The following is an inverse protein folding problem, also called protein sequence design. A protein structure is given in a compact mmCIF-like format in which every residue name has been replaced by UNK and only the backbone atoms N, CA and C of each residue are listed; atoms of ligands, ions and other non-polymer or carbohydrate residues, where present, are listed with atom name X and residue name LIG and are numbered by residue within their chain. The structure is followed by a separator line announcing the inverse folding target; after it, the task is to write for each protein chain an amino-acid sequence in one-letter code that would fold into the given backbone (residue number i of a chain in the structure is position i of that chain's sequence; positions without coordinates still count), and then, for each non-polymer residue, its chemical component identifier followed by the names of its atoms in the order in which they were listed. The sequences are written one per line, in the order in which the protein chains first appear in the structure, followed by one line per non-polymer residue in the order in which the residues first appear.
data_IF_932197223918
#
_entry.id   IF_932197223918
#
_cell.length_a   1.000
_cell.length_b   1.000
_cell.length_c   1.000
_cell.angle_alpha   90.00
_cell.angle_beta   90.00
_cell.angle_gamma   90.00
#
_symmetry.space_group_name_H-M   'P 1'
#
loop_
_entity.id
_entity.type
_entity.pdbx_description
1 polymer ?
#
# COMPACT_ATOMS: atom_id res chain seq x y z
N UNK A 1 -8.04 12.15 1.90
CA UNK A 1 -8.28 12.90 2.63
C UNK A 1 -8.74 13.18 3.91
N UNK A 2 -8.12 13.69 5.47
CA UNK A 2 -8.10 13.18 6.19
C UNK A 2 -8.28 14.70 6.75
N UNK A 3 -9.17 15.03 8.03
CA UNK A 3 -9.35 15.89 8.52
C UNK A 3 -8.54 15.89 10.40
N UNK A 4 -7.75 16.86 9.83
CA UNK A 4 -6.46 16.51 11.19
C UNK A 4 -6.61 16.75 12.88
N UNK A 5 -7.51 17.99 12.59
CA UNK A 5 -8.41 17.86 14.27
C UNK A 5 -9.01 16.70 15.15
N UNK A 6 -10.38 16.15 14.28
CA UNK A 6 -10.59 15.21 14.17
C UNK A 6 -10.50 13.67 14.07
N UNK A 7 -9.25 13.72 13.58
CA UNK A 7 -8.82 12.50 12.49
C UNK A 7 -9.53 11.59 11.90
N UNK A 8 -10.64 12.61 10.87
CA UNK A 8 -11.91 12.23 10.24
C UNK A 8 -11.78 11.76 8.74
N UNK A 9 -12.20 10.94 8.34
CA UNK A 9 -11.84 10.41 6.23
C UNK A 9 -12.73 11.66 5.98
N UNK A 10 -12.48 12.85 5.41
CA UNK A 10 -13.41 14.24 5.16
C UNK A 10 -13.65 13.21 3.51
N UNK A 11 -12.91 13.00 2.99
CA UNK A 11 -12.63 12.63 1.50
C UNK A 11 -11.77 11.25 1.44
N UNK A 12 -12.10 9.98 0.36
CA UNK A 12 -11.74 8.80 -0.18
C UNK A 12 -12.39 8.70 -1.39
N UNK A 13 -11.45 8.29 -1.86
CA UNK A 13 -11.14 8.01 -3.74
C UNK A 13 -10.47 6.66 -3.66
N UNK A 14 -11.02 5.96 -4.63
CA UNK A 14 -10.18 4.85 -5.29
C UNK A 14 -10.24 4.66 -6.46
N UNK A 15 -8.72 4.20 -6.82
CA UNK A 15 -8.56 3.18 -8.52
C UNK A 15 -8.54 2.09 -8.29
N UNK A 16 -9.71 1.06 -9.32
CA UNK A 16 -8.88 -0.11 -9.47
C UNK A 16 -9.04 -0.33 -10.68
N UNK A 17 -8.35 -1.99 -11.22
CA UNK A 17 -8.36 -2.72 -11.95
C UNK A 17 -8.71 -4.37 -11.65
N UNK A 18 -9.43 -4.55 -12.84
CA UNK A 18 -9.94 -5.86 -12.43
C UNK A 18 -11.66 -5.94 -12.82
N UNK A 19 -12.33 -6.94 -12.25
CA UNK A 19 -13.53 -7.48 -12.40
C UNK A 19 -14.82 -6.62 -11.74
N UNK A 20 -16.00 -6.77 -12.57
CA UNK A 20 -16.97 -5.84 -11.82
C UNK A 20 -17.15 -6.10 -10.38
N UNK A 21 -16.45 -7.55 -9.74
CA UNK A 21 -16.75 -7.25 -7.98
C UNK A 21 -15.88 -6.50 -7.14
N UNK A 22 -14.54 -6.48 -7.72
CA UNK A 22 -13.49 -5.62 -7.37
C UNK A 22 -13.77 -4.10 -7.19
N UNK A 23 -14.76 -3.59 -8.73
CA UNK A 23 -14.80 -2.28 -8.60
C UNK A 23 -16.09 -2.24 -7.82
N UNK A 24 -16.82 -3.11 -7.27
CA UNK A 24 -18.28 -3.17 -6.62
C UNK A 24 -17.75 -3.13 -4.73
N UNK A 25 -16.72 -3.60 -4.66
CA UNK A 25 -16.39 -3.36 -3.53
C UNK A 25 -15.67 -2.37 -2.76
N UNK A 26 -14.51 -1.86 -4.17
CA UNK A 26 -13.63 -0.73 -3.82
C UNK A 26 -14.56 0.53 -3.45
N UNK A 27 -15.86 0.74 -4.57
CA UNK A 27 -16.99 1.53 -4.21
C UNK A 27 -17.33 1.64 -2.78
N UNK A 28 -18.08 0.06 -2.55
CA UNK A 28 -18.66 -0.14 -1.32
C UNK A 28 -17.84 0.73 -0.14
N UNK A 29 -16.27 0.34 -0.15
CA UNK A 29 -15.21 0.55 0.93
C UNK A 29 -14.69 2.42 1.37
N UNK A 30 -15.33 2.77 0.41
CA UNK A 30 -15.40 3.94 0.53
C UNK A 30 -16.54 4.93 0.86
N UNK A 31 -17.58 4.09 0.76
CA UNK A 31 -19.07 4.48 0.89
C UNK A 31 -19.04 4.54 2.71
N UNK A 32 -18.35 2.97 2.84
CA UNK A 32 -18.48 2.54 4.68
C UNK A 32 -17.26 3.45 5.46
N UNK A 33 -16.44 3.32 4.73
CA UNK A 33 -14.88 4.60 5.68
C UNK A 33 -15.66 6.18 5.49
N UNK A 34 -16.07 6.50 4.09
CA UNK A 34 -16.20 8.07 4.35
C UNK A 34 -16.67 8.85 5.78
N UNK A 35 -16.35 9.78 6.33
CA UNK A 35 -16.80 10.57 7.42
C UNK A 35 -16.99 9.90 8.91
N UNK A 36 -16.14 8.46 8.64
CA UNK A 36 -15.44 7.61 9.94
C UNK A 36 -14.18 8.18 10.53
N UNK A 37 -13.95 7.91 11.79
CA UNK A 37 -12.66 8.31 12.17
C UNK A 37 -11.12 6.88 11.61
N UNK A 38 -9.85 7.49 12.06
CA UNK A 38 -9.04 6.39 11.12
C UNK A 38 -9.12 5.29 12.06
N UNK A 39 -9.46 4.86 13.43
CA UNK A 39 -9.68 4.16 13.70
C UNK A 39 -11.01 3.29 13.61
N UNK A 40 -12.48 4.02 13.30
CA UNK A 40 -13.48 3.30 13.03
C UNK A 40 -13.46 2.28 11.66
N UNK A 41 -12.13 3.14 10.04
CA UNK A 41 -12.46 2.97 9.16
C UNK A 41 -11.69 1.66 9.22
N UNK A 42 -10.34 1.20 10.18
CA UNK A 42 -9.51 0.39 10.35
C UNK A 42 -10.25 -1.07 10.68
N UNK A 43 -11.35 -0.97 11.56
CA UNK A 43 -11.84 -1.64 12.18
C UNK A 43 -13.31 -2.24 10.94
N UNK A 44 -13.47 -1.74 10.07
CA UNK A 44 -14.30 -1.95 9.10
C UNK A 44 -13.22 -3.66 8.59
N UNK A 45 -14.89 -4.66 8.33
CA UNK A 45 -14.24 -5.87 7.95
C UNK A 45 -14.83 -6.39 6.41
N UNK A 46 -14.25 -7.74 5.84
CA UNK A 46 -14.36 -7.67 4.57
C UNK A 46 -15.82 -8.14 4.59
N UNK A 47 -16.45 -8.94 6.06
CA UNK A 47 -17.86 -9.25 5.71
C UNK A 47 -18.69 -7.98 5.36
N UNK A 48 -18.42 -6.93 6.61
CA UNK A 48 -19.22 -5.38 6.62
C UNK A 48 -19.24 -5.25 4.87
N UNK A 49 -18.19 -4.90 4.19
CA UNK A 49 -18.02 -5.11 2.88
C UNK A 49 -18.67 -5.31 2.07
N UNK A 50 -18.95 -7.25 2.19
CA UNK A 50 -19.82 -8.70 1.10
C UNK A 50 -21.09 -7.60 1.62
N UNK A 51 -21.34 -7.93 3.01
CA UNK A 51 -22.71 -7.29 3.19
C UNK A 51 -23.71 -6.06 2.69
N UNK A 52 -22.55 -5.32 2.77
CA UNK A 52 -23.64 -4.17 2.35
C UNK A 52 -23.58 -3.85 0.55
N UNK A 53 -22.90 -4.74 -0.07
CA UNK A 53 -23.35 -5.42 -1.66
C UNK A 53 -24.23 -6.18 -1.31
N UNK A 54 -24.99 -6.82 -0.47
CA UNK A 54 -26.22 -7.82 -0.68
C UNK A 54 -25.52 -9.57 -0.50
N UNK A 55 -24.14 -9.20 0.04
CA UNK A 55 -23.51 -10.42 -0.46
C UNK A 55 -22.47 -10.87 -1.31
N UNK A 56 -21.44 -11.68 -1.35
CA UNK A 56 -20.99 -11.94 -2.33
C UNK A 56 -20.84 -13.61 -2.54
N UNK A 57 -20.89 -14.11 -3.59
CA UNK A 57 -20.16 -15.70 -4.27
C UNK A 57 -18.88 -15.98 -3.11
N UNK A 58 -18.87 -17.18 -2.99
CA UNK A 58 -17.79 -17.54 -2.06
C UNK A 58 -16.59 -17.42 -2.50
N UNK A 59 -16.20 -17.53 -3.90
CA UNK A 59 -15.58 -17.69 -4.81
C UNK A 59 -14.80 -16.07 -5.13
N UNK A 60 -15.83 -15.20 -4.81
CA UNK A 60 -15.40 -13.40 -5.13
C UNK A 60 -15.34 -13.02 -3.54
N UNK A 61 -15.08 -13.82 -2.23
CA UNK A 61 -15.08 -12.84 -1.38
C UNK A 61 -13.57 -12.30 -0.85
N UNK A 62 -12.28 -12.75 -1.77
CA UNK A 62 -11.16 -12.01 -2.23
C UNK A 62 -10.54 -10.67 -2.73
N UNK A 63 -12.33 -10.18 -3.69
CA UNK A 63 -12.41 -9.02 -3.56
C UNK A 63 -12.88 -7.77 -2.45
N UNK A 64 -13.50 -8.43 -1.47
CA UNK A 64 -14.03 -7.84 -0.37
C UNK A 64 -12.85 -7.80 0.52
N UNK A 65 -11.65 -8.68 0.77
CA UNK A 65 -10.25 -8.97 1.60
C UNK A 65 -9.48 -7.38 1.06
N UNK A 66 -9.48 -7.60 -0.30
CA UNK A 66 -8.72 -7.00 -0.81
C UNK A 66 -8.75 -5.11 -0.37
N UNK A 67 -10.09 -5.03 -0.70
CA UNK A 67 -10.29 -3.81 -0.72
C UNK A 67 -10.13 -3.13 1.15
N UNK A 68 -10.66 -4.11 1.70
CA UNK A 68 -10.12 -4.01 2.80
C UNK A 68 -8.81 -4.01 3.59
N UNK A 69 -8.06 -4.29 2.65
CA UNK A 69 -6.42 -4.43 3.26
C UNK A 69 -6.23 -2.83 2.51
N UNK A 70 -6.42 -2.26 1.29
CA UNK A 70 -6.07 -1.66 0.90
C UNK A 70 -6.55 -0.51 1.65
N UNK A 71 -7.88 -0.38 2.25
CA UNK A 71 -8.42 0.76 3.47
C UNK A 71 -7.20 0.98 4.47
N UNK A 72 -6.63 -0.21 4.74
CA UNK A 72 -6.34 -0.01 6.27
C UNK A 72 -4.59 0.46 6.16
N UNK A 73 -4.44 -0.15 4.48
CA UNK A 73 -3.04 0.58 4.08
C UNK A 73 -2.38 1.51 3.82
N UNK A 74 -3.89 2.17 3.43
CA UNK A 74 -3.93 3.79 2.97
C UNK A 74 -4.14 4.52 4.51
N UNK A 75 -4.75 4.17 5.24
CA UNK A 75 -4.68 4.76 7.09
C UNK A 75 -3.52 4.56 7.46
N UNK A 76 -2.72 3.12 7.16
CA UNK A 76 -1.30 2.92 7.95
C UNK A 76 -0.20 4.06 7.45
N UNK A 77 -0.07 4.41 6.02
CA UNK A 77 0.94 5.17 5.09
C UNK A 77 0.58 6.48 5.89
N UNK A 78 -1.02 7.31 5.95
CA UNK A 78 -1.64 8.23 6.50
C UNK A 78 -1.16 8.81 7.78
N UNK A 79 -1.12 7.56 8.85
CA UNK A 79 -0.51 7.44 10.54
C UNK A 79 0.81 7.53 10.22
N UNK A 80 1.67 7.14 9.44
CA UNK A 80 3.08 6.95 9.31
C UNK A 80 3.78 8.13 9.26
N UNK A 81 2.90 9.09 7.65
CA UNK A 81 3.17 10.35 7.06
C UNK A 81 3.13 11.46 8.20
N UNK A 82 1.89 11.49 9.24
CA UNK A 82 1.69 12.26 10.20
C UNK A 82 2.32 12.17 11.97
N UNK A 83 3.16 11.29 12.17
CA UNK A 83 3.76 10.80 12.95
C UNK A 83 2.59 10.28 14.16
N UNK A 84 1.73 9.56 13.54
CA UNK A 84 0.68 9.04 14.15
C UNK A 84 0.85 7.75 15.12
N UNK A 85 1.74 6.87 14.58
CA UNK A 85 1.70 6.20 14.99
C UNK A 85 3.00 5.84 16.35
N UNK A 86 1.92 4.99 17.47
CA UNK A 86 2.33 5.29 18.66
C UNK A 86 3.87 3.98 19.39
N UNK A 87 3.49 2.96 18.39
CA UNK A 87 4.54 1.65 18.55
C UNK A 87 5.72 2.29 17.78
N UNK A 88 6.84 2.79 17.73
CA UNK A 88 8.08 3.02 16.81
C UNK A 88 9.25 1.28 16.72
N UNK A 89 8.89 0.46 16.04
CA UNK A 89 9.54 -0.49 16.22
C UNK A 89 10.72 -0.19 15.17
N UNK A 90 12.01 -0.39 15.22
CA UNK A 90 12.69 -0.13 14.52
C UNK A 90 12.61 -1.09 12.79
N UNK A 91 13.11 -0.37 11.89
CA UNK A 91 12.77 -0.74 10.63
C UNK A 91 13.98 -1.96 10.49
N UNK A 92 13.63 -3.12 9.94
CA UNK A 92 14.39 -4.69 9.35
C UNK A 92 14.31 -4.63 7.92
N UNK A 93 15.36 -5.61 7.15
CA UNK A 93 15.00 -5.76 6.09
C UNK A 93 13.82 -6.78 6.07
N UNK A 94 13.39 -7.26 6.68
CA UNK A 94 12.40 -7.64 6.61
C UNK A 94 10.82 -7.46 6.48
N UNK A 95 10.92 -5.67 7.43
CA UNK A 95 10.24 -5.18 6.81
C UNK A 95 9.97 -4.48 5.58
N UNK A 96 11.51 -4.14 5.09
CA UNK A 96 11.45 -3.54 4.16
C UNK A 96 10.53 -4.80 3.34
N UNK A 97 11.30 -6.08 3.48
CA UNK A 97 11.05 -7.14 2.43
C UNK A 97 9.56 -6.92 1.85
N UNK A 98 8.86 -7.13 3.52
CA UNK A 98 7.33 -7.35 3.61
C UNK A 98 6.84 -6.06 2.38
N UNK A 99 7.06 -4.82 2.93
CA UNK A 99 6.83 -3.41 2.13
C UNK A 99 6.86 -3.90 1.11
N UNK A 100 7.48 -4.19 -0.16
CA UNK A 100 7.80 -4.61 -1.00
C UNK A 100 7.76 -5.20 -2.08
N UNK A 101 6.94 -6.23 -1.18
CA UNK A 101 6.13 -7.64 -2.20
C UNK A 101 4.48 -6.92 -2.52
N UNK A 102 4.70 -5.80 -1.51
CA UNK A 102 3.49 -4.59 -2.23
C UNK A 102 3.78 -3.47 -3.26
N UNK A 103 4.83 -3.66 -3.77
CA UNK A 103 4.57 -2.89 -5.15
C UNK A 103 4.96 -3.88 -6.49
N UNK A 104 3.61 -3.20 -7.49
CA UNK A 104 3.66 -4.11 -8.40
C UNK A 104 4.97 -3.97 -9.12
N UNK A 105 5.02 -4.88 -10.52
CA UNK A 105 5.53 -5.03 -11.37
C UNK A 105 4.61 -5.23 -12.57
N UNK A 106 4.02 -4.00 -13.55
CA UNK A 106 3.26 -4.08 -14.09
C UNK A 106 3.08 -5.04 -15.60
N UNK A 107 4.42 -5.00 -15.94
CA UNK A 107 4.68 -5.75 -16.94
C UNK A 107 4.55 -7.27 -17.11
N UNK A 108 4.48 -8.10 -15.74
CA UNK A 108 4.06 -9.22 -15.50
C UNK A 108 3.13 -9.23 -14.20
N UNK A 109 2.28 -8.63 -13.80
CA UNK A 109 1.10 -8.37 -12.98
C UNK A 109 1.69 -9.50 -12.05
N UNK A 110 2.79 -9.59 -11.58
CA UNK A 110 3.15 -9.97 -9.54
C UNK A 110 4.12 -8.94 -9.35
N UNK A 111 4.36 -9.02 -7.93
CA UNK A 111 4.88 -8.21 -7.46
C UNK A 111 6.39 -7.61 -7.51
N UNK A 112 7.29 -6.97 -7.58
CA UNK A 112 9.01 -6.99 -7.55
C UNK A 112 9.62 -7.52 -6.55
N UNK A 113 9.28 -8.08 -5.84
CA UNK A 113 10.34 -9.04 -4.76
C UNK A 113 9.83 -10.49 -5.22
N UNK A 114 8.43 -10.79 -5.36
CA UNK A 114 8.71 -12.59 -6.54
C UNK A 114 8.89 -12.55 -7.69
N UNK A 115 9.23 -11.17 -8.68
CA UNK A 115 9.72 -11.23 -10.11
C UNK A 115 11.09 -11.17 -9.82
N UNK A 116 11.78 -11.54 -8.76
CA UNK A 116 12.95 -10.85 -8.47
C UNK A 116 13.83 -9.35 -9.21
N UNK A 117 12.75 -8.49 -9.51
CA UNK A 117 13.31 -7.40 -9.71
C UNK A 117 14.43 -6.75 -9.01
N UNK A 118 13.90 -6.67 -7.22
CA UNK A 118 14.67 -6.01 -6.70
C UNK A 118 16.07 -7.21 -6.34
N UNK A 119 17.26 -7.13 -6.83
CA UNK A 119 18.53 -7.42 -7.03
C UNK A 119 19.57 -7.63 -5.81
N UNK A 120 19.10 -5.97 -5.18
CA UNK A 120 19.75 -5.52 -3.86
C UNK A 120 18.97 -5.25 -3.20
N UNK A 121 18.45 -5.56 -1.75
CA UNK A 121 18.42 -4.86 -0.68
C UNK A 121 18.88 -4.76 0.74
N UNK A 122 20.04 -3.19 1.02
CA UNK A 122 20.98 -3.05 1.93
C UNK A 122 19.70 -2.09 2.93
N UNK A 123 19.45 -1.93 4.57
CA UNK A 123 19.96 -0.83 5.36
C UNK A 123 20.78 -0.85 6.48
N UNK A 124 21.31 0.70 6.10
CA UNK A 124 22.08 1.19 7.27
C UNK A 124 21.91 2.55 7.83
N UNK A 125 21.99 2.80 8.80
CA UNK A 125 21.65 4.08 9.17
C UNK A 125 20.44 4.76 9.01
N UNK A 126 19.36 3.92 8.78
CA UNK A 126 18.28 4.75 8.59
C UNK A 126 18.14 4.89 6.68
N UNK A 127 19.51 4.74 5.98
CA UNK A 127 19.48 4.77 4.43
C UNK A 127 19.21 3.47 4.29
N UNK A 128 17.46 3.11 3.20
CA UNK A 128 17.60 2.31 2.30
C UNK A 128 17.96 2.17 1.22
N UNK A 129 18.90 1.27 0.64
CA UNK A 129 19.31 0.86 -0.91
C UNK A 129 18.54 -0.18 -0.85
N UNK A 130 17.83 0.39 -2.47
CA UNK A 130 17.17 -0.52 -3.56
C UNK A 130 17.97 -0.89 -4.65
N UNK A 131 18.25 -2.12 -5.01
CA UNK A 131 18.89 -2.10 -6.65
C UNK A 131 17.28 -2.85 -7.12
N UNK A 132 17.51 -2.08 -8.49
CA UNK A 132 16.35 -2.85 -9.65
C UNK A 132 17.07 -3.52 -10.30
N UNK A 133 16.80 -4.79 -10.71
CA UNK A 133 17.00 -5.52 -12.08
C UNK A 133 16.65 -5.08 -13.40
N UNK A 134 16.80 -3.19 -13.54
CA UNK A 134 15.59 -2.94 -14.38
C UNK A 134 16.53 -1.70 -14.90
N UNK A 135 16.29 -1.32 -16.83
CA UNK A 135 16.90 0.31 -16.95
C UNK A 135 16.34 1.22 -16.40
N UNK A 136 16.77 2.33 -16.46
CA UNK A 136 15.81 3.40 -16.01
C UNK A 136 14.95 4.04 -16.90
N UNK A 137 15.39 3.65 -18.40
CA UNK A 137 14.68 4.23 -19.13
C UNK A 137 13.31 3.02 -19.87
N UNK A 138 13.10 2.20 -18.72
CA UNK A 138 11.65 1.43 -18.37
C UNK A 138 10.46 2.09 -18.62
N UNK A 139 9.76 1.86 -19.14
CA UNK A 139 8.32 2.71 -19.37
C UNK A 139 7.29 2.38 -17.91
N UNK A 140 7.32 1.71 -16.98
CA UNK A 140 7.55 0.86 -15.79
C UNK A 140 8.68 1.76 -14.70
N UNK A 141 9.43 2.27 -15.23
CA UNK A 141 10.74 2.41 -14.38
C UNK A 141 10.30 3.46 -13.19
N UNK A 142 9.64 4.80 -13.54
CA UNK A 142 9.50 5.42 -12.53
C UNK A 142 7.78 5.23 -11.87
N UNK A 143 7.14 4.66 -12.37
CA UNK A 143 5.70 3.87 -11.32
C UNK A 143 6.58 3.37 -9.82
N UNK A 144 7.15 2.40 -10.27
CA UNK A 144 8.07 1.46 -9.93
C UNK A 144 8.64 2.27 -8.30
N UNK A 145 9.41 3.14 -9.30
CA UNK A 145 10.67 3.95 -8.31
C UNK A 145 9.29 4.65 -7.37
N UNK A 146 8.02 5.52 -7.34
CA UNK A 146 7.15 6.00 -6.82
C UNK A 146 6.38 5.22 -5.71
N UNK A 147 6.02 4.56 -6.28
CA UNK A 147 5.30 2.89 -5.45
C UNK A 147 6.50 2.59 -4.01
N UNK A 148 7.85 2.25 -4.85
CA UNK A 148 9.20 2.29 -3.12
C UNK A 148 8.75 2.90 -2.63
N UNK A 149 9.21 4.33 -2.96
CA UNK A 149 9.16 5.69 -2.07
C UNK A 149 8.08 5.71 -0.83
N UNK A 150 7.12 5.72 -1.83
CA UNK A 150 5.83 5.78 -0.92
C UNK A 150 6.13 4.80 0.22
N UNK A 151 6.32 3.59 0.15
CA UNK A 151 6.22 2.27 1.21
C UNK A 151 7.27 2.60 2.14
N UNK A 152 8.36 3.30 1.76
CA UNK A 152 9.50 3.15 2.51
C UNK A 152 9.49 4.39 3.13
N UNK A 153 9.31 5.10 2.66
CA UNK A 153 9.95 6.98 3.32
C UNK A 153 8.91 7.13 4.22
N UNK A 154 7.62 6.70 4.31
CA UNK A 154 6.82 7.31 5.66
C UNK A 154 7.50 6.55 7.17
N UNK A 155 8.74 5.08 6.70
CA UNK A 155 8.80 4.42 8.20
C UNK A 155 9.94 5.68 9.07
N UNK A 156 9.46 5.73 9.98
CA UNK A 156 9.82 6.79 11.36
C UNK A 156 11.61 6.96 11.71
N UNK A 157 11.90 6.34 11.11
CA UNK A 157 13.30 5.70 11.34
C UNK A 157 14.50 5.79 9.63
N UNK A 158 13.26 5.88 8.93
CA UNK A 158 14.16 6.18 7.44
C UNK A 158 14.53 7.33 7.02
N UNK A 159 15.57 7.70 6.76
CA UNK A 159 15.82 9.37 6.14
C UNK A 159 16.25 9.38 4.95
N UNK A 160 16.64 8.23 4.02
CA UNK A 160 16.58 8.05 2.59
C UNK A 160 16.36 6.89 2.10
N UNK A 161 15.81 7.03 1.02
CA UNK A 161 15.99 5.41 -0.05
C UNK A 161 16.32 6.13 -1.14
N UNK A 162 17.79 5.06 -0.93
CA UNK A 162 18.10 5.50 -2.73
C UNK A 162 17.74 4.31 -3.76
N UNK A 163 17.34 4.42 -4.67
CA UNK A 163 16.82 3.95 -5.85
C UNK A 163 17.90 3.53 -6.69
N UNK A 164 18.07 2.51 -7.21
CA UNK A 164 19.08 2.17 -8.44
C UNK A 164 18.64 1.28 -9.15
N UNK A 165 19.05 1.97 -10.50
CA UNK A 165 18.86 0.65 -11.36
C UNK A 165 20.36 0.04 -12.13
N UNK A 166 19.81 -1.09 -12.15
CA UNK A 166 21.34 -1.64 -11.80
C UNK A 166 21.41 -2.18 -13.56
N UNK A 167 21.07 -1.87 -14.80
CA UNK A 167 21.02 -2.35 -15.78
C UNK A 167 21.87 -1.40 -16.58
N UNK A 168 21.69 -0.24 -16.20
CA UNK A 168 22.37 0.88 -16.68
C UNK A 168 23.89 1.27 -16.09
#
# INVERSE_FOLDING_TARGET
KVDEHEQRIADIKFESYGCASNIATGSIITDLAKGKTLEEARNITWQQASDALGGLPAIKVHCSVLAVDALRSAIQNYEERHGLVTEQTPTTLDELRRRLKHVMNPAVGLDIVRTKLVSELALDDGVVRVVLDLSSDHQFGNNIREEILERIEPLWDVHSVDIVFGRD
#
